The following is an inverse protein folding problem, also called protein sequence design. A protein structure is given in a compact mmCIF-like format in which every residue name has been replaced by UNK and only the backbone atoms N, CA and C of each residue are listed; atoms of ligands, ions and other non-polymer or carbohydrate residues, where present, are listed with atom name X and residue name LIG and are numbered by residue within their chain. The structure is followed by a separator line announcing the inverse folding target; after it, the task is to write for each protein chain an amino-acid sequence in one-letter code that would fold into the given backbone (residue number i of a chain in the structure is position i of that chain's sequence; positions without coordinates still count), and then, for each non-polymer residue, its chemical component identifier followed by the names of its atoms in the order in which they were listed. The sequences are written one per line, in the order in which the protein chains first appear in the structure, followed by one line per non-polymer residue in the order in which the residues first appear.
data_IF_802419390379
#
_entry.id   IF_802419390379
#
_cell.length_a   1.000
_cell.length_b   1.000
_cell.length_c   1.000
_cell.angle_alpha   90.00
_cell.angle_beta   90.00
_cell.angle_gamma   90.00
#
_symmetry.space_group_name_H-M   'P 1'
#
loop_
_entity.id
_entity.type
_entity.pdbx_description
1 polymer ?
#
# COMPACT_ATOMS: atom_id res chain seq x y z
N UNK A 1 -17.59 0.76 3.99
CA UNK A 1 -17.19 1.42 2.61
C UNK A 1 -16.04 1.92 2.85
N UNK A 2 -15.48 2.03 2.05
CA UNK A 2 -13.95 2.72 1.86
C UNK A 2 -15.01 3.92 1.11
N UNK A 3 -14.95 4.97 2.17
CA UNK A 3 -15.05 6.09 1.03
C UNK A 3 -14.20 7.15 0.89
N UNK A 4 -14.14 7.21 -0.67
CA UNK A 4 -13.15 7.74 -1.22
C UNK A 4 -13.34 9.55 -1.30
N UNK A 5 -13.59 10.01 0.49
CA UNK A 5 -14.15 11.57 0.28
C UNK A 5 -12.89 12.14 0.76
N UNK A 6 -11.82 12.49 0.66
CA UNK A 6 -10.31 13.00 1.04
C UNK A 6 -9.32 12.60 0.22
N UNK A 7 -8.89 13.56 -0.60
CA UNK A 7 -7.78 13.70 -1.47
C UNK A 7 -6.36 12.80 -0.94
N UNK A 8 -6.75 11.59 -0.37
CA UNK A 8 -5.78 10.13 -0.32
C UNK A 8 -4.68 10.37 -1.24
N UNK A 9 -3.19 10.60 -0.57
CA UNK A 9 -2.34 10.11 -2.23
C UNK A 9 -1.82 8.67 -2.37
N UNK A 10 -2.17 8.78 -3.51
CA UNK A 10 -1.86 6.83 -3.75
C UNK A 10 -0.22 6.85 -4.38
N UNK A 11 0.47 6.00 -3.46
CA UNK A 11 1.73 5.24 -4.22
C UNK A 11 1.96 4.02 -4.25
N UNK A 12 1.68 3.69 -5.82
CA UNK A 12 2.71 2.45 -6.32
C UNK A 12 3.93 1.86 -6.20
N UNK A 13 3.71 0.74 -4.77
CA UNK A 13 5.49 0.44 -4.74
C UNK A 13 5.80 -0.01 -5.67
N UNK A 14 7.08 0.36 -6.36
CA UNK A 14 7.66 -0.65 -7.49
C UNK A 14 8.64 -1.91 -7.61
N UNK A 15 8.53 -2.94 -7.53
CA UNK A 15 9.35 -3.97 -7.35
C UNK A 15 9.41 -4.79 -6.43
N UNK A 16 7.98 -4.54 -5.79
CA UNK A 16 7.74 -5.03 -4.44
C UNK A 16 6.92 -5.81 -4.27
N UNK A 17 7.41 -7.19 -4.43
CA UNK A 17 6.51 -8.33 -4.19
C UNK A 17 6.30 -9.62 -2.88
N UNK A 18 7.13 -8.86 -1.83
CA UNK A 18 7.20 -9.90 -0.31
C UNK A 18 5.59 -9.04 0.16
N UNK A 19 4.55 -10.31 -0.46
CA UNK A 19 3.40 -10.24 0.44
C UNK A 19 3.00 -10.81 2.01
N UNK A 20 4.34 -10.74 2.36
CA UNK A 20 4.70 -11.55 4.07
C UNK A 20 4.85 -10.45 4.64
N UNK A 21 5.07 -9.12 4.23
CA UNK A 21 5.99 -8.21 4.75
C UNK A 21 4.87 -7.49 5.44
N UNK A 22 5.37 -6.79 6.62
CA UNK A 22 4.81 -5.70 7.37
C UNK A 22 5.14 -4.40 7.68
N UNK A 23 4.28 -3.26 7.96
CA UNK A 23 4.55 -2.18 7.53
C UNK A 23 6.04 -1.41 7.57
N UNK A 24 6.96 -2.07 9.08
CA UNK A 24 8.36 -1.14 8.51
C UNK A 24 9.09 -2.01 7.58
N UNK A 25 8.78 -2.98 6.60
CA UNK A 25 9.76 -3.25 5.36
C UNK A 25 8.80 -2.55 4.26
N UNK A 26 7.61 -2.09 4.74
CA UNK A 26 7.06 -1.16 3.31
C UNK A 26 7.73 0.42 3.51
N UNK A 27 8.00 0.71 4.68
CA UNK A 27 8.55 1.84 5.39
C UNK A 27 9.49 2.27 4.61
N UNK A 28 10.64 1.02 4.78
CA UNK A 28 12.01 0.81 4.29
C UNK A 28 12.36 1.23 3.34
N UNK A 29 11.31 0.61 2.03
CA UNK A 29 10.99 0.46 0.83
C UNK A 29 10.32 2.29 -0.10
N UNK A 30 9.26 2.46 0.99
CA UNK A 30 8.78 3.72 0.90
C UNK A 30 10.19 5.25 0.57
N UNK A 31 11.06 5.03 1.53
CA UNK A 31 11.91 5.94 2.01
C UNK A 31 13.48 5.34 1.05
N UNK A 32 13.40 4.49 0.56
CA UNK A 32 14.59 4.25 -0.62
C UNK A 32 13.92 4.53 -1.76
N UNK A 33 12.60 4.32 -2.36
CA UNK A 33 12.60 4.96 -3.90
C UNK A 33 11.51 6.13 -3.87
N UNK A 34 10.83 6.68 -2.53
CA UNK A 34 10.21 8.09 -2.94
C UNK A 34 11.03 9.06 -2.00
N UNK A 35 11.80 8.34 -1.49
CA UNK A 35 12.41 9.32 -0.50
C UNK A 35 11.83 10.54 0.16
N UNK A 36 10.70 9.98 1.24
CA UNK A 36 10.05 10.47 1.99
C UNK A 36 9.12 9.91 2.80
N UNK A 37 8.71 10.58 4.00
CA UNK A 37 7.68 10.10 5.11
C UNK A 37 7.08 9.83 4.65
N UNK A 38 5.68 8.97 5.11
CA UNK A 38 4.48 9.00 4.49
C UNK A 38 3.97 9.94 5.52
N UNK A 39 2.91 10.52 4.67
CA UNK A 39 1.69 11.15 5.85
C UNK A 39 0.63 11.05 5.78
N UNK A 40 -0.29 12.00 6.61
CA UNK A 40 -1.60 11.47 6.50
C UNK A 40 -2.37 11.09 5.43
N UNK A 41 -3.13 10.24 5.42
CA UNK A 41 -4.11 9.94 4.58
C UNK A 41 -3.10 9.48 3.06
N UNK A 42 -1.69 9.09 3.06
CA UNK A 42 -0.83 8.45 2.30
C UNK A 42 -1.24 6.98 2.02
N UNK A 43 -1.73 6.67 1.21
CA UNK A 43 -1.70 5.07 0.82
C UNK A 43 -1.29 4.31 -0.26
N UNK A 44 0.03 3.55 0.31
CA UNK A 44 0.40 2.64 -0.44
C UNK A 44 0.19 1.71 -1.05
N UNK A 45 -0.29 1.57 -2.67
CA UNK A 45 -0.34 0.05 -2.77
C UNK A 45 0.60 -0.87 -3.19
N UNK A 46 0.58 -2.30 -2.68
CA UNK A 46 1.40 -3.03 -3.22
C UNK A 46 0.71 -4.63 -3.87
N UNK A 47 1.67 -5.18 -4.99
CA UNK A 47 0.91 -5.85 -5.93
C UNK A 47 1.53 -7.50 -5.98
N UNK A 48 1.10 -8.11 -5.85
CA UNK A 48 2.16 -9.58 -5.53
C UNK A 48 2.43 -9.71 -7.54
N UNK A 49 3.32 -10.62 -7.73
CA UNK A 49 4.03 -10.63 -8.89
C UNK A 49 2.84 -11.17 -9.81
N UNK A 50 2.30 -11.80 -9.61
CA UNK A 50 0.81 -12.83 -10.37
C UNK A 50 -0.06 -11.54 -10.45
N UNK A 51 -0.29 -10.25 -9.92
CA UNK A 51 -1.08 -9.08 -10.08
C UNK A 51 -2.69 -9.73 -9.45
N UNK A 52 -2.23 -10.91 -8.86
CA UNK A 52 -4.12 -11.31 -8.19
C UNK A 52 -3.55 -11.02 -6.58
N UNK A 53 -3.22 -10.52 -5.88
CA UNK A 53 -3.37 -9.85 -4.35
C UNK A 53 -2.69 -8.66 -4.57
N UNK A 54 -3.70 -7.52 -4.03
CA UNK A 54 -3.01 -6.35 -4.00
C UNK A 54 -3.30 -5.96 -2.14
N UNK A 55 -2.01 -5.19 -2.07
CA UNK A 55 -2.61 -4.88 -0.37
C UNK A 55 -2.41 -3.20 -0.14
N UNK A 56 -3.22 -2.51 0.29
CA UNK A 56 -3.87 -1.01 0.63
C UNK A 56 -2.69 -0.79 2.37
N UNK A 57 -1.88 -0.23 2.50
CA UNK A 57 -1.07 0.54 3.35
C UNK A 57 -1.76 1.60 3.58
N UNK A 58 -2.55 1.87 4.34
CA UNK A 58 -3.18 3.56 4.47
C UNK A 58 -2.28 3.86 6.22
N UNK A 59 -2.00 5.42 6.03
CA UNK A 59 -1.34 6.06 7.34
C UNK A 59 -2.37 7.20 7.78
N UNK A 60 -2.73 7.07 9.01
CA UNK A 60 -3.55 8.15 9.51
C UNK A 60 -2.62 8.98 10.46
N UNK A 61 -2.09 9.32 10.58
CA UNK A 61 -0.95 9.87 11.56
C UNK A 61 -0.69 8.64 13.24
N UNK A 62 -1.67 7.84 13.23
CA UNK A 62 -1.66 7.24 14.69
C UNK A 62 -1.65 5.98 14.57
N UNK A 63 -1.89 5.43 13.47
CA UNK A 63 -1.70 3.80 13.02
C UNK A 63 -1.62 3.47 11.76
N UNK A 64 -1.12 2.43 11.53
CA UNK A 64 -1.19 1.77 9.84
C UNK A 64 -2.34 1.29 10.19
N UNK A 65 -2.83 1.14 8.73
CA UNK A 65 -4.33 -0.24 8.40
C UNK A 65 -3.74 -0.83 7.18
N UNK A 66 -3.81 -1.85 7.36
CA UNK A 66 -3.73 -2.26 5.88
C UNK A 66 -4.99 -3.38 5.91
N UNK A 67 -5.17 -3.16 4.16
CA UNK A 67 -5.95 -3.89 3.47
C UNK A 67 -5.80 -5.23 2.52
N UNK A 68 -6.24 -5.81 2.17
CA UNK A 68 -6.27 -7.05 1.32
C UNK A 68 -7.29 -7.33 0.46
N UNK A 69 -6.79 -7.06 -1.15
CA UNK A 69 -7.84 -8.09 -1.92
C UNK A 69 -7.41 -8.78 -2.69
N UNK A 70 -8.25 -10.13 -2.85
CA UNK A 70 -7.59 -10.99 -3.85
C UNK A 70 -8.52 -10.82 -5.50
N UNK A 71 -7.69 -10.59 -6.26
CA UNK A 71 -8.42 -10.29 -7.51
C UNK A 71 -8.72 -11.52 -8.65
N UNK A 72 -10.04 -11.92 -8.14
CA UNK A 72 -10.30 -13.50 -9.53
C UNK A 72 -10.62 -11.98 -10.80
N UNK A 73 -10.09 -12.57 -11.52
CA UNK A 73 -10.38 -12.15 -12.92
C UNK A 73 -11.40 -12.94 -13.23
N UNK A 74 -12.78 -12.55 -13.83
CA UNK A 74 -13.41 -13.12 -14.36
C UNK A 74 -13.10 -13.23 -15.67
N UNK A 75 -12.91 -14.15 -16.55
CA UNK A 75 -13.01 -13.82 -17.87
C UNK A 75 -14.37 -13.96 -18.38
#
# INVERSE_FOLDING_TARGET
MLNITGLNRFFFVRDFHDMRCKYDKVLSIIHQQLNREPEDGDVFIVMSKDLHLVRLFSYDRRSYSMFERRMSWKE
#
